data_IF_190518592364
#
_entry.id   IF_190518592364
#
_cell.length_a   1.000
_cell.length_b   1.000
_cell.length_c   1.000
_cell.angle_alpha   90.00
_cell.angle_beta   90.00
_cell.angle_gamma   90.00
#
_symmetry.space_group_name_H-M   'P 1'
#
loop_
_entity.id
_entity.type
_entity.pdbx_description
1 polymer ?
#
# COMPACT_ATOMS: atom_id res chain seq x y z
N UNK A 1 -7.31 6.17 2.40
CA UNK A 1 -6.21 5.63 2.06
C UNK A 1 -6.19 4.42 3.06
N UNK A 2 -5.27 5.44 4.30
CA UNK A 2 -5.21 4.43 5.79
C UNK A 2 -6.16 3.54 6.10
N UNK A 3 -7.58 3.55 5.87
CA UNK A 3 -8.59 2.57 6.30
C UNK A 3 -8.29 1.36 5.30
N UNK A 4 -7.89 1.85 3.76
CA UNK A 4 -7.87 1.13 2.92
C UNK A 4 -6.77 0.04 3.11
N UNK A 5 -5.48 0.20 3.65
CA UNK A 5 -4.41 -0.40 4.67
C UNK A 5 -4.73 -1.25 5.95
N UNK A 6 -5.32 -0.44 6.83
CA UNK A 6 -5.75 -0.84 7.80
C UNK A 6 -6.82 -2.57 7.91
N UNK A 7 -7.45 -2.15 6.82
CA UNK A 7 -8.50 -3.27 6.16
C UNK A 7 -8.22 -4.32 6.51
N UNK A 8 -6.32 -4.32 5.28
CA UNK A 8 -5.99 -5.38 5.10
C UNK A 8 -5.04 -5.90 6.14
N UNK A 9 -4.40 -4.97 6.41
CA UNK A 9 -3.19 -5.22 7.71
C UNK A 9 -3.57 -6.08 8.95
N UNK A 10 -4.66 -5.60 9.22
CA UNK A 10 -5.45 -5.21 10.68
C UNK A 10 -4.40 -4.99 11.86
N UNK A 11 -3.37 -4.31 11.43
CA UNK A 11 -2.63 -3.85 12.83
C UNK A 11 -2.30 -2.04 12.18
N UNK A 12 -2.12 -1.47 13.61
CA UNK A 12 -2.55 0.10 13.45
C UNK A 12 -1.24 0.59 12.53
N UNK A 13 0.00 0.22 13.74
CA UNK A 13 1.18 0.76 12.97
C UNK A 13 1.75 0.53 12.25
N UNK A 14 1.61 -0.72 11.55
CA UNK A 14 1.79 -1.28 10.07
C UNK A 14 0.97 -0.93 8.99
N UNK A 15 -0.26 -0.41 9.41
CA UNK A 15 -0.77 -0.02 8.46
C UNK A 15 -0.56 1.71 8.06
N UNK A 16 0.12 2.33 9.19
CA UNK A 16 0.60 3.63 9.30
C UNK A 16 2.01 3.50 8.05
N UNK A 17 2.68 2.29 8.56
CA UNK A 17 4.04 1.72 7.66
C UNK A 17 3.48 1.39 6.33
N UNK A 18 2.92 0.82 6.17
CA UNK A 18 2.44 0.73 4.18
C UNK A 18 1.58 1.89 4.06
N UNK A 19 1.25 3.39 4.37
CA UNK A 19 0.87 3.51 4.30
C UNK A 19 1.72 4.59 3.67
N UNK A 20 2.86 5.09 4.36
CA UNK A 20 4.02 5.50 4.28
C UNK A 20 4.77 5.54 3.04
N UNK A 21 5.23 3.83 2.84
CA UNK A 21 5.91 3.05 1.80
C UNK A 21 4.93 3.56 0.37
N UNK A 22 3.43 3.78 0.60
CA UNK A 22 2.24 3.56 -0.45
C UNK A 22 2.39 4.99 -1.18
N UNK A 23 2.86 6.14 -0.39
CA UNK A 23 2.94 7.50 -0.59
C UNK A 23 3.84 7.95 -1.23
N UNK A 24 5.36 7.45 -1.00
CA UNK A 24 6.42 7.44 -1.35
C UNK A 24 6.81 7.45 -2.83
N UNK A 25 6.10 5.76 -2.89
CA UNK A 25 6.19 5.15 -4.09
C UNK A 25 5.11 5.77 -5.20
N UNK A 26 3.97 6.66 -4.58
CA UNK A 26 3.27 6.72 -5.98
C UNK A 26 3.61 8.32 -5.89
N UNK A 27 4.38 9.32 -5.25
CA UNK A 27 5.22 10.14 -5.46
C UNK A 27 6.32 10.02 -6.48
N UNK A 28 6.94 8.44 -6.14
CA UNK A 28 8.14 8.36 -7.08
C UNK A 28 7.75 7.91 -8.48
N UNK A 29 6.50 7.59 -8.82
CA UNK A 29 5.79 6.98 -10.19
C UNK A 29 4.91 8.00 -10.14
N UNK A 30 4.84 9.37 -10.21
CA UNK A 30 3.36 10.56 -10.61
C UNK A 30 3.25 10.73 -11.86
N UNK A 31 4.61 10.56 -12.35
CA UNK A 31 4.57 11.02 -13.74
C UNK A 31 3.98 9.39 -14.33
N UNK A 32 4.26 8.32 -14.44
CA UNK A 32 3.18 6.93 -14.88
C UNK A 32 1.76 6.86 -14.83
N UNK A 33 1.15 8.01 -13.50
CA UNK A 33 -0.57 8.12 -13.55
C UNK A 33 -0.73 8.95 -15.46
N UNK A 34 -1.59 8.13 -15.76
CA UNK A 34 -2.36 7.93 -17.03
C UNK A 34 -3.44 8.94 -17.14
N UNK A 35 -4.00 9.21 -16.24
CA UNK A 35 -5.54 9.63 -15.95
C UNK A 35 -6.48 8.66 -16.56
N UNK A 36 -6.49 7.88 -17.19
CA UNK A 36 -7.35 6.50 -17.36
C UNK A 36 -8.22 5.95 -16.09
N UNK A 37 -8.26 6.45 -14.91
CA UNK A 37 -9.20 6.86 -13.94
C UNK A 37 -8.79 7.18 -12.86
N UNK A 38 -9.40 7.64 -11.82
CA UNK A 38 -9.23 8.28 -11.20
C UNK A 38 -8.09 8.42 -10.36
N UNK A 39 -7.32 9.74 -9.44
CA UNK A 39 -6.11 9.89 -8.82
C UNK A 39 -6.20 8.93 -7.49
N UNK A 40 -7.45 8.61 -7.52
CA UNK A 40 -7.96 8.18 -5.90
C UNK A 40 -7.99 6.58 -5.98
N UNK A 41 -8.33 5.79 -7.59
CA UNK A 41 -8.05 4.66 -7.55
C UNK A 41 -7.13 4.38 -8.21
N UNK A 42 -6.25 4.72 -8.50
CA UNK A 42 -4.78 4.66 -9.35
C UNK A 42 -3.98 4.33 -7.71
N UNK A 43 -4.08 5.49 -6.59
CA UNK A 43 -3.23 5.08 -5.54
C UNK A 43 -3.94 4.32 -4.45
N UNK A 44 -5.14 4.36 -4.30
CA UNK A 44 -5.85 2.81 -3.50
C UNK A 44 -5.00 1.48 -4.60
N UNK A 45 -5.09 1.75 -5.28
CA UNK A 45 -4.41 0.51 -5.81
C UNK A 45 -2.77 0.17 -5.29
N UNK A 46 -2.17 1.06 -5.33
CA UNK A 46 -0.80 1.32 -5.02
C UNK A 46 -0.68 0.78 -3.47
N UNK A 47 -2.04 1.18 -2.49
CA UNK A 47 -1.70 1.29 -1.03
C UNK A 47 -2.13 -0.43 -0.88
N UNK A 48 -3.20 -1.08 -1.42
CA UNK A 48 -3.61 -2.27 -1.54
C UNK A 48 -2.13 -3.45 -1.73
N UNK A 49 -1.75 -2.89 -2.78
CA UNK A 49 -0.40 -3.93 -3.36
C UNK A 49 0.34 -3.79 -2.42
N UNK A 50 0.67 -2.82 -2.00
CA UNK A 50 1.61 -2.62 -0.71
C UNK A 50 1.33 -3.09 0.60
N UNK A 51 -0.13 -3.60 0.94
CA UNK A 51 -0.71 -3.92 2.19
C UNK A 51 -0.46 -5.17 2.17
N UNK A 52 -1.01 -6.34 0.29
CA UNK A 52 -0.34 -7.67 0.01
C UNK A 52 0.86 -7.56 0.58
N UNK A 53 1.57 -7.04 0.00
CA UNK A 53 3.22 -7.68 -0.12
C UNK A 53 3.78 -7.37 1.18
N UNK A 54 3.24 -6.59 2.06
CA UNK A 54 3.74 -6.51 3.64
C UNK A 54 3.56 -7.87 4.30
N UNK A 55 2.12 -8.07 4.07
CA UNK A 55 1.44 -9.62 4.94
C UNK A 55 2.36 -10.75 4.27
N UNK A 56 2.70 -10.61 2.66
CA UNK A 56 3.36 -12.15 2.11
C UNK A 56 5.06 -11.73 2.85
N UNK A 57 5.40 -10.46 2.89
CA UNK A 57 7.14 -10.84 3.47
C UNK A 57 7.27 -11.13 5.21
N UNK A 58 5.95 -10.68 6.01
CA UNK A 58 5.78 -11.36 7.28
C UNK A 58 5.42 -12.37 7.36
N UNK A 59 4.46 -12.79 6.18
CA UNK A 59 4.58 -14.46 6.41
C UNK A 59 6.06 -14.91 6.10
N UNK A 60 6.57 -14.92 5.47
CA UNK A 60 7.45 -15.31 4.99
C UNK A 60 8.80 -15.19 6.33
N UNK A 61 8.69 -14.07 6.88
CA UNK A 61 9.84 -13.97 7.67
C UNK A 61 9.68 -14.75 9.14
N UNK A 62 8.25 -15.03 9.01
CA UNK A 62 7.78 -16.04 10.42
C UNK A 62 8.28 -17.51 10.46
N UNK A 63 8.60 -17.84 8.89
CA UNK A 63 8.47 -19.53 8.83
C UNK A 63 10.35 -19.66 8.95
N UNK A 64 10.67 -20.37 9.55
CA UNK A 64 12.21 -20.95 10.07
C UNK A 64 12.86 -21.59 9.16
#
# INVERSE_FOLDING_TARGET
>A
MYNVGFRIVNNTDEAEDVLQEAFISAFRNLHLYRGDSTFGAWLKRIVINKAINYLHKKKTERMP
#
